data_IF_241327471937
#
_entry.id   IF_241327471937
#
_cell.length_a   1.000
_cell.length_b   1.000
_cell.length_c   1.000
_cell.angle_alpha   90.00
_cell.angle_beta   90.00
_cell.angle_gamma   90.00
#
_symmetry.space_group_name_H-M   'P 1'
#
loop_
_entity.id
_entity.type
_entity.pdbx_description
1 polymer ?
#
# COMPACT_ATOMS: atom_id res chain seq x y z
N UNK A 1 2.10 11.70 12.90
CA UNK A 1 3.39 12.62 12.78
C UNK A 1 3.23 14.03 13.06
N UNK A 2 3.58 14.40 13.98
CA UNK A 2 3.95 16.29 14.50
C UNK A 2 5.26 16.25 14.37
N UNK A 3 5.80 16.50 13.22
CA UNK A 3 7.12 16.88 12.98
C UNK A 3 7.20 18.62 12.92
N UNK A 4 7.68 19.34 13.73
CA UNK A 4 7.82 20.48 13.83
C UNK A 4 8.19 21.10 12.73
N UNK A 5 8.89 20.90 11.87
CA UNK A 5 9.50 21.75 10.53
C UNK A 5 8.64 21.47 9.84
N UNK A 6 7.79 20.16 9.70
CA UNK A 6 6.55 19.72 8.62
C UNK A 6 5.64 21.07 8.99
N UNK A 7 5.21 21.43 9.91
CA UNK A 7 4.20 22.56 10.70
C UNK A 7 4.63 24.14 9.99
N UNK A 8 6.03 24.06 9.99
CA UNK A 8 6.33 25.31 9.32
C UNK A 8 6.15 25.71 7.87
N UNK A 9 5.79 24.66 7.43
CA UNK A 9 5.47 24.76 5.61
C UNK A 9 4.44 25.42 5.17
N UNK A 10 4.58 26.07 4.45
CA UNK A 10 2.95 26.71 3.33
C UNK A 10 1.81 25.24 3.68
N UNK A 11 0.66 26.16 3.42
CA UNK A 11 -0.48 24.96 3.28
C UNK A 11 -0.52 23.85 1.77
N UNK A 12 0.13 24.88 0.96
CA UNK A 12 0.33 24.49 -0.98
C UNK A 12 0.93 23.06 -0.77
N UNK A 13 2.64 23.40 -0.27
CA UNK A 13 3.39 22.49 0.00
C UNK A 13 2.99 21.28 0.81
N UNK A 14 2.51 21.30 2.01
CA UNK A 14 2.04 20.43 3.00
C UNK A 14 1.13 19.82 2.38
N UNK A 15 0.33 20.13 1.55
CA UNK A 15 -1.03 19.47 0.51
C UNK A 15 -0.26 18.31 -0.54
N UNK A 16 0.45 19.16 -0.77
CA UNK A 16 1.48 18.31 -2.28
C UNK A 16 2.23 17.18 -1.52
N UNK A 17 2.86 17.29 -0.34
CA UNK A 17 3.38 16.35 0.09
C UNK A 17 2.63 15.61 0.43
N UNK A 18 1.61 15.69 1.41
CA UNK A 18 0.33 14.76 1.97
C UNK A 18 0.13 13.70 0.83
N UNK A 19 -0.41 14.71 -0.16
CA UNK A 19 -1.37 13.79 -1.39
C UNK A 19 0.04 12.43 -1.64
N UNK A 20 0.93 13.13 -1.95
CA UNK A 20 2.12 12.24 -2.92
C UNK A 20 2.50 10.86 -2.14
N UNK A 21 2.58 11.43 -0.53
CA UNK A 21 2.83 10.68 0.84
C UNK A 21 2.39 9.56 1.22
N UNK A 22 1.17 10.37 1.10
CA UNK A 22 0.48 9.43 2.22
C UNK A 22 -0.04 7.96 2.00
N UNK A 23 0.33 7.17 0.52
CA UNK A 23 -0.04 6.20 0.15
C UNK A 23 1.06 5.17 0.12
N UNK A 24 2.53 6.05 -0.55
CA UNK A 24 3.65 4.63 -0.01
C UNK A 24 3.78 5.12 2.08
N UNK A 25 3.20 5.78 2.87
CA UNK A 25 3.41 5.61 4.14
C UNK A 25 2.31 4.57 4.37
N UNK A 26 1.25 4.37 3.88
CA UNK A 26 0.27 3.30 4.47
C UNK A 26 0.42 2.10 3.69
N UNK A 27 1.29 1.71 1.91
CA UNK A 27 1.72 0.49 1.88
C UNK A 27 3.01 0.13 2.90
N UNK A 28 3.91 1.09 3.22
CA UNK A 28 5.11 0.20 4.17
C UNK A 28 4.41 0.40 5.49
N UNK A 29 3.54 1.08 6.25
CA UNK A 29 2.65 0.56 7.43
C UNK A 29 1.83 -1.09 7.10
N UNK A 30 1.50 -1.22 6.01
CA UNK A 30 0.67 -2.52 5.90
C UNK A 30 2.18 -3.68 5.65
N UNK A 31 3.33 -3.22 4.82
CA UNK A 31 3.95 -3.61 4.70
C UNK A 31 4.58 -4.56 6.12
N UNK A 32 4.89 -3.47 7.16
CA UNK A 32 5.71 -3.78 8.44
C UNK A 32 4.78 -4.62 9.07
N UNK A 33 3.27 -4.48 9.32
CA UNK A 33 2.58 -5.07 10.23
C UNK A 33 2.05 -6.79 9.59
N UNK A 34 2.73 -6.69 7.98
CA UNK A 34 2.42 -8.21 7.90
C UNK A 34 3.62 -8.83 8.28
N UNK A 35 4.74 -8.15 7.94
CA UNK A 35 6.29 -8.70 8.44
C UNK A 35 5.95 -9.01 9.95
N UNK A 36 5.79 -7.98 11.13
CA UNK A 36 5.39 -8.59 12.65
C UNK A 36 4.04 -9.85 12.55
N UNK A 37 3.23 -9.78 11.73
CA UNK A 37 2.33 -10.87 11.96
C UNK A 37 2.91 -12.14 11.43
N UNK A 38 3.98 -12.27 10.83
CA UNK A 38 4.16 -13.23 9.77
C UNK A 38 5.99 -13.36 9.83
N UNK A 39 6.06 -13.68 11.02
CA UNK A 39 7.70 -13.73 11.05
C UNK A 39 8.52 -14.89 9.87
N UNK A 40 8.22 -15.95 9.56
CA UNK A 40 8.79 -16.81 8.91
C UNK A 40 9.26 -15.87 7.18
N UNK A 41 10.49 -15.80 6.85
CA UNK A 41 10.92 -14.93 5.75
C UNK A 41 10.15 -15.77 4.25
N UNK A 42 10.02 -17.28 4.68
CA UNK A 42 9.11 -17.79 3.75
C UNK A 42 7.46 -17.97 3.75
N UNK A 43 7.27 -17.41 4.69
CA UNK A 43 5.65 -17.18 5.08
C UNK A 43 5.16 -15.57 3.38
N UNK A 44 4.42 -16.45 2.88
CA UNK A 44 3.80 -15.83 2.16
C UNK A 44 2.76 -15.41 1.76
N UNK A 45 2.41 -15.49 2.86
CA UNK A 45 1.09 -14.17 2.98
C UNK A 45 1.34 -12.70 3.87
N UNK A 46 0.49 -12.11 3.49
CA UNK A 46 0.62 -10.71 3.73
C UNK A 46 -0.85 -10.36 4.59
N UNK A 47 -0.92 -9.15 5.09
CA UNK A 47 -2.05 -8.42 5.46
C UNK A 47 -2.66 -7.74 4.56
N UNK A 48 -3.71 -7.84 4.13
CA UNK A 48 -4.53 -6.92 3.59
C UNK A 48 -5.36 -5.82 4.02
N UNK A 49 -5.46 -6.54 5.42
CA UNK A 49 -6.51 -5.51 6.55
C UNK A 49 -5.95 -5.86 7.79
N UNK A 50 -6.67 -5.06 9.24
CA UNK A 50 -6.80 -5.64 9.99
C UNK A 50 -7.11 -6.80 10.25
N UNK A 51 -8.21 -7.75 9.75
CA UNK A 51 -8.82 -9.02 9.60
C UNK A 51 -8.62 -9.52 8.48
N UNK A 52 -7.88 -9.17 7.31
CA UNK A 52 -7.90 -10.41 6.47
C UNK A 52 -6.57 -10.53 6.13
N UNK A 53 -6.12 -11.97 5.57
CA UNK A 53 -4.71 -11.74 5.04
C UNK A 53 -4.74 -12.88 4.13
N UNK A 54 -3.76 -12.86 3.00
CA UNK A 54 -3.87 -13.35 1.45
C UNK A 54 -2.44 -14.58 1.35
N UNK A 55 -1.94 -15.11 0.92
CA UNK A 55 -0.93 -15.85 0.65
C UNK A 55 -1.12 -15.18 -0.77
N UNK A 56 -0.19 -14.89 -1.35
CA UNK A 56 -0.06 -13.47 -3.70
C UNK A 56 0.55 -15.16 -4.36
N UNK A 57 0.91 -16.18 -3.00
CA UNK A 57 1.72 -17.02 -4.35
C UNK A 57 0.05 -18.12 -4.36
N UNK A 58 -0.76 -18.57 -3.50
CA UNK A 58 -1.72 -19.38 -3.49
C UNK A 58 -2.82 -18.70 -4.24
N UNK A 59 -2.98 -17.33 -4.21
CA UNK A 59 -4.13 -16.58 -4.05
C UNK A 59 -4.96 -16.79 -5.78
N UNK A 60 -5.76 -17.35 -6.17
CA UNK A 60 -6.65 -17.57 -7.17
C UNK A 60 -8.10 -16.54 -7.05
N UNK A 61 -7.72 -15.93 -7.98
CA UNK A 61 -9.46 -15.09 -8.79
C UNK A 61 -10.16 -15.64 -9.81
N UNK A 62 -11.20 -15.83 -9.55
CA UNK A 62 -12.64 -16.07 -10.23
C UNK A 62 -13.84 -15.14 -9.82
N UNK A 63 -13.17 -14.49 -11.00
CA UNK A 63 -14.43 -13.68 -11.56
C UNK A 63 -15.03 -13.47 -12.94
N UNK A 64 -15.99 -13.63 -13.09
CA UNK A 64 -16.76 -13.52 -14.60
C UNK A 64 -17.05 -12.44 -15.30
N UNK A 65 -15.30 -11.83 -15.54
CA UNK A 65 -14.91 -11.10 -16.69
C UNK A 65 -14.58 -11.72 -17.80
N UNK A 66 -15.07 -10.67 -19.26
CA UNK A 66 -14.56 -11.14 -20.13
C UNK A 66 -12.81 -11.17 -20.35
N UNK A 67 -12.34 -12.07 -21.33
CA UNK A 67 -11.22 -12.36 -22.11
C UNK A 67 -10.56 -10.99 -21.44
N UNK A 68 -10.83 -9.91 -22.26
CA UNK A 68 -9.77 -8.63 -21.96
C UNK A 68 -9.72 -7.90 -20.84
N UNK A 69 -10.78 -8.07 -20.10
CA UNK A 69 -10.99 -7.32 -18.45
C UNK A 69 -10.10 -8.13 -17.26
N UNK A 70 -10.46 -9.77 -17.82
CA UNK A 70 -9.46 -10.85 -16.69
C UNK A 70 -7.64 -10.78 -17.64
N UNK A 71 -7.13 -10.22 -18.30
CA UNK A 71 -6.42 -10.05 -18.84
C UNK A 71 -5.32 -9.06 -18.20
N UNK A 72 -5.66 -7.24 -18.02
CA UNK A 72 -5.76 -6.15 -16.83
C UNK A 72 -5.93 -6.91 -16.08
N UNK A 73 -6.54 -7.18 -15.24
CA UNK A 73 -6.83 -8.01 -13.64
C UNK A 73 -5.55 -8.52 -13.60
N UNK A 74 -5.12 -10.05 -14.26
CA UNK A 74 -3.89 -10.67 -13.84
C UNK A 74 -2.93 -9.65 -14.22
N UNK A 75 -2.65 -8.53 -14.54
CA UNK A 75 -1.44 -8.15 -15.32
C UNK A 75 -1.06 -7.57 -14.05
N UNK A 76 -2.18 -6.54 -13.41
CA UNK A 76 -2.22 -6.12 -12.20
C UNK A 76 -2.19 -7.12 -10.85
N UNK A 77 -2.70 -8.23 -10.40
CA UNK A 77 -2.42 -9.08 -9.57
C UNK A 77 -0.99 -9.54 -9.82
N UNK A 78 0.12 -9.64 -10.90
CA UNK A 78 0.80 -10.04 -11.39
C UNK A 78 2.08 -8.86 -10.95
N UNK A 79 2.32 -7.37 -10.80
CA UNK A 79 2.58 -6.40 -10.08
C UNK A 79 2.78 -6.40 -8.00
N UNK A 80 1.12 -7.54 -7.92
CA UNK A 80 1.55 -7.49 -6.39
C UNK A 80 2.31 -8.51 -5.71
N UNK A 81 2.69 -9.71 -6.73
CA UNK A 81 3.40 -10.39 -6.14
C UNK A 81 4.75 -10.28 -6.66
N UNK A 82 4.83 -9.12 -7.61
CA UNK A 82 6.53 -8.63 -7.63
C UNK A 82 6.85 -7.48 -6.47
N UNK A 83 5.79 -7.31 -5.70
CA UNK A 83 5.78 -6.35 -4.09
C UNK A 83 6.08 -7.35 -3.44
N UNK A 84 5.84 -8.44 -3.38
CA UNK A 84 6.32 -9.58 -2.23
C UNK A 84 7.43 -9.62 -2.65
N UNK A 85 7.98 -9.73 -3.36
CA UNK A 85 9.71 -10.57 -3.71
C UNK A 85 10.33 -9.58 -4.05
N UNK A 86 10.00 -8.21 -4.36
CA UNK A 86 10.87 -7.11 -4.05
C UNK A 86 11.08 -6.13 -2.92
N UNK A 87 9.89 -6.13 -2.03
CA UNK A 87 9.87 -5.35 -1.24
C UNK A 87 9.25 -6.15 0.41
N UNK A 88 8.13 -6.62 0.43
CA UNK A 88 8.05 -7.58 1.48
C UNK A 88 8.99 -8.92 1.95
N UNK A 89 9.92 -9.47 1.45
CA UNK A 89 10.59 -10.53 0.87
C UNK A 89 11.66 -9.91 1.90
N UNK A 90 12.48 -8.86 0.69
CA UNK A 90 13.34 -7.90 1.67
C UNK A 90 13.52 -7.35 2.57
N UNK A 91 11.79 -6.78 3.16
CA UNK A 91 11.79 -6.54 5.00
C UNK A 91 11.59 -7.41 5.90
N UNK A 92 11.32 -8.96 5.72
CA UNK A 92 11.49 -9.93 6.54
C UNK A 92 12.39 -10.30 6.99
N UNK A 93 13.50 -10.14 5.69
CA UNK A 93 14.99 -11.33 5.58
C UNK A 93 15.73 -10.01 6.62
N UNK A 94 15.48 -8.62 6.48
CA UNK A 94 15.72 -7.83 7.20
C UNK A 94 15.63 -7.38 8.26
N UNK A 95 14.33 -7.76 8.77
CA UNK A 95 13.63 -7.29 10.33
C UNK A 95 13.80 -6.05 10.18
N UNK A 96 13.09 -5.31 9.67
CA UNK A 96 13.00 -4.19 9.54
C UNK A 96 12.37 -3.83 11.18
N UNK A 97 12.98 -3.08 11.92
CA UNK A 97 12.51 -2.33 13.65
C UNK A 97 11.31 -0.75 13.02
N UNK A 98 10.75 -1.10 14.38
CA UNK A 98 10.12 0.29 14.33
C UNK A 98 10.92 1.43 13.41
N UNK A 99 11.90 1.64 14.15
CA UNK A 99 12.68 2.93 13.87
C UNK A 99 12.83 2.76 12.41
N UNK A 100 13.56 2.02 12.20
CA UNK A 100 14.28 1.90 10.85
C UNK A 100 12.42 2.16 9.59
N UNK A 101 11.90 1.30 10.20
CA UNK A 101 10.63 1.59 9.49
C UNK A 101 10.09 3.30 9.49
N UNK A 102 10.18 3.95 10.57
CA UNK A 102 9.89 5.78 10.86
C UNK A 102 11.20 6.47 9.99
N UNK A 103 12.12 5.73 9.72
CA UNK A 103 13.44 6.24 8.98
C UNK A 103 12.97 6.06 7.28
N UNK A 104 12.61 5.24 7.32
CA UNK A 104 12.33 5.06 5.34
C UNK A 104 11.02 5.64 5.44
N UNK A 105 10.24 5.58 6.53
CA UNK A 105 8.77 6.60 5.95
C UNK A 105 9.16 7.97 5.89
N UNK A 106 9.63 8.91 6.75
CA UNK A 106 10.37 10.06 6.71
C UNK A 106 11.60 10.33 4.88
N UNK A 107 12.53 9.40 4.90
CA UNK A 107 12.42 9.30 3.74
C UNK A 107 12.12 9.21 1.95
N UNK A 108 10.64 8.40 2.77
CA UNK A 108 9.91 8.55 1.38
C UNK A 108 8.92 10.10 0.77
N UNK A 109 8.66 10.68 2.57
CA UNK A 109 7.92 11.97 2.14
C UNK A 109 8.89 13.09 1.75
N UNK A 110 9.97 12.76 2.43
CA UNK A 110 11.39 13.90 1.73
C UNK A 110 11.79 13.92 0.36
N UNK A 111 12.03 12.75 0.08
CA UNK A 111 12.41 12.63 -1.55
C UNK A 111 11.15 12.50 -2.45
N UNK A 112 10.34 13.20 -2.55
CA UNK A 112 8.78 13.38 -3.39
C UNK A 112 10.09 14.30 -4.29
N UNK A 113 10.03 14.03 -5.70
CA UNK A 113 10.29 15.51 -7.13
C UNK A 113 9.22 15.80 -6.92
N UNK A 114 9.47 17.04 -6.44
CA UNK A 114 8.04 18.07 -6.89
C UNK A 114 9.00 19.34 -6.97
N UNK A 115 7.83 20.44 -7.70
CA UNK A 115 8.06 21.69 -7.90
C UNK A 115 7.49 22.08 -6.23
N UNK A 116 8.48 21.87 -5.20
CA UNK A 116 7.86 22.64 -4.28
C UNK A 116 8.83 23.92 -4.11
N UNK A 117 8.02 24.64 -2.87
CA UNK A 117 8.89 25.85 -2.83
C UNK A 117 10.33 25.90 -2.10
N UNK A 118 11.10 26.62 -2.95
CA UNK A 118 12.43 26.32 -2.16
C UNK A 118 12.54 26.39 -0.79
N UNK A 119 11.96 26.97 0.17
CA UNK A 119 11.82 26.43 1.53
C UNK A 119 11.44 25.19 1.85
N UNK A 120 10.57 24.59 1.32
CA UNK A 120 9.92 22.86 1.38
C UNK A 120 10.92 22.39 1.36
N UNK A 121 11.66 22.35 0.17
CA UNK A 121 13.22 21.35 -0.46
C UNK A 121 14.39 21.77 0.56
N UNK A 122 14.49 22.55 1.20
CA UNK A 122 15.77 23.07 2.19
C UNK A 122 15.22 22.37 3.67
N UNK A 123 13.82 22.67 3.83
CA UNK A 123 13.57 21.96 5.06
C UNK A 123 13.77 20.47 5.02
N UNK A 124 12.67 20.06 3.84
CA UNK A 124 12.86 18.34 3.25
C UNK A 124 14.27 18.00 4.12
N UNK A 125 15.51 18.55 3.19
CA UNK A 125 17.31 18.34 3.08
C UNK A 125 17.65 18.37 4.55
N UNK A 126 17.31 19.36 5.62
CA UNK A 126 17.40 19.28 6.64
C UNK A 126 16.99 18.43 7.89
N UNK A 127 15.65 18.14 7.02
CA UNK A 127 14.92 16.59 7.77
C UNK A 127 15.22 15.44 7.90
N UNK A 128 15.66 15.09 6.61
CA UNK A 128 16.46 14.25 5.97
C UNK A 128 17.97 13.97 6.38
N UNK A 129 18.75 14.47 6.64
CA UNK A 129 19.83 15.10 7.67
C UNK A 129 19.69 14.53 9.15
N UNK A 130 18.55 15.30 9.66
CA UNK A 130 18.50 15.05 10.92
C UNK A 130 18.37 13.16 11.15
N UNK A 131 17.48 13.21 10.16
CA UNK A 131 16.74 11.97 10.74
C UNK A 131 17.85 10.78 9.98
N UNK A 132 18.97 11.33 9.54
CA UNK A 132 19.78 10.05 8.90
C UNK A 132 21.13 10.06 10.06
N UNK A 133 21.21 11.04 11.15
CA UNK A 133 22.14 11.33 11.89
C UNK A 133 21.31 10.43 13.28
N UNK A 134 20.41 10.68 13.40
CA UNK A 134 19.42 9.85 14.80
C UNK A 134 19.35 8.40 14.21
N UNK A 135 19.24 7.89 12.93
CA UNK A 135 19.80 6.48 12.52
C UNK A 135 20.75 5.70 12.96
N UNK A 136 22.11 6.68 12.74
CA UNK A 136 22.99 6.50 12.81
C UNK A 136 23.50 6.56 14.45
N UNK A 137 22.58 7.33 15.33
CA UNK A 137 23.13 7.24 16.93
C UNK A 137 22.20 5.97 17.34
N UNK A 138 21.28 5.60 16.87
CA UNK A 138 20.92 4.34 17.27
C UNK A 138 21.97 3.25 16.61
N UNK A 139 21.85 3.05 15.64
CA UNK A 139 22.86 1.58 15.81
C UNK A 139 23.91 1.87 16.08
N UNK A 140 24.71 2.97 16.29
CA UNK A 140 26.17 3.28 17.59
C UNK A 140 25.94 3.19 18.79
N UNK A 141 24.53 3.29 19.23
CA UNK A 141 24.41 3.61 20.65
C UNK A 141 23.83 2.68 21.47
N UNK A 142 23.00 1.92 20.54
CA UNK A 142 22.20 1.54 21.16
C UNK A 142 22.03 -0.44 20.41
N UNK A 143 22.02 -0.48 19.53
CA UNK A 143 22.67 -1.72 18.61
C UNK A 143 23.93 -2.31 18.94
N UNK A 144 24.95 -1.03 18.80
CA UNK A 144 26.54 -1.20 18.52
C UNK A 144 26.64 -2.33 18.11
N UNK A 145 25.93 -1.65 16.35
CA UNK A 145 26.48 -2.67 15.07
C UNK A 145 27.61 -2.19 14.59
N UNK A 146 28.45 -3.15 14.52
CA UNK A 146 30.09 -2.55 13.81
C UNK A 146 30.09 -2.12 12.35
N UNK A 147 28.95 -2.77 11.65
CA UNK A 147 28.58 -2.71 9.82
C UNK A 147 26.77 -2.12 9.60
N UNK A 148 26.74 -1.06 10.39
CA UNK A 148 25.47 0.03 10.03
C UNK A 148 25.31 0.05 8.84
N UNK A 149 26.28 0.34 7.93
CA UNK A 149 26.46 0.44 6.45
C UNK A 149 25.44 -0.49 5.56
N UNK A 150 25.36 -1.44 5.74
CA UNK A 150 24.64 -2.93 4.87
C UNK A 150 23.73 -2.47 5.37
N UNK A 151 23.00 -2.38 7.03
CA UNK A 151 21.60 -2.19 7.25
C UNK A 151 20.50 -0.87 6.60
N UNK A 152 21.55 0.13 6.69
CA UNK A 152 21.42 1.77 5.54
C UNK A 152 21.31 1.36 4.25
N UNK A 153 22.29 0.90 3.69
CA UNK A 153 22.21 0.17 1.97
C UNK A 153 20.83 -0.96 1.83
N UNK A 154 20.17 -1.52 2.80
CA UNK A 154 19.40 -2.30 2.33
C UNK A 154 18.32 -1.92 2.77
N UNK A 155 17.62 -0.91 4.23
CA UNK A 155 17.05 0.17 3.65
C UNK A 155 16.81 0.67 2.64
N UNK A 156 17.83 1.78 1.51
CA UNK A 156 17.81 2.50 0.94
C UNK A 156 17.42 1.25 -0.67
N UNK A 157 17.37 0.55 -0.28
CA UNK A 157 17.05 -0.67 -1.32
C UNK A 157 15.69 -0.65 -1.25
N UNK A 158 15.19 -1.04 -0.28
CA UNK A 158 13.64 -1.36 0.06
C UNK A 158 12.91 -0.15 -0.51
N UNK A 159 13.50 1.06 -0.17
CA UNK A 159 12.86 2.51 -0.47
C UNK A 159 12.89 2.51 -2.06
N UNK A 160 13.96 2.25 -2.90
CA UNK A 160 13.78 2.18 -4.23
C UNK A 160 13.02 1.13 -4.72
N UNK A 161 12.39 0.17 -3.84
CA UNK A 161 11.75 -0.77 -4.73
C UNK A 161 10.43 -0.19 -4.35
N UNK A 162 9.83 0.13 -2.91
CA UNK A 162 8.92 0.98 -2.79
C UNK A 162 8.77 2.17 -4.07
N UNK A 163 9.45 2.54 -4.32
CA UNK A 163 9.17 4.45 -4.90
C UNK A 163 8.80 3.10 -6.52
N UNK A 164 9.34 2.39 -7.21
CA UNK A 164 9.00 1.26 -8.32
C UNK A 164 7.65 0.97 -8.51
N UNK A 165 7.14 0.54 -7.55
CA UNK A 165 6.25 0.25 -7.08
C UNK A 165 5.26 1.12 -7.22
N UNK A 166 5.27 2.29 -6.27
CA UNK A 166 4.45 3.17 -6.38
C UNK A 166 4.19 4.18 -8.05
N UNK A 167 5.36 3.89 -8.74
CA UNK A 167 5.20 4.51 -9.96
C UNK A 167 4.52 3.63 -11.01
N UNK A 168 4.38 2.35 -10.97
CA UNK A 168 3.74 1.30 -11.35
C UNK A 168 2.40 1.54 -11.33
N UNK A 169 2.03 1.41 -10.10
CA UNK A 169 0.63 1.61 -9.47
C UNK A 169 0.47 3.09 -10.11
N UNK A 170 1.04 3.93 -9.80
CA UNK A 170 0.38 5.27 -11.11
C UNK A 170 0.15 4.91 -12.22
N UNK A 171 1.04 4.72 -13.06
CA UNK A 171 0.77 3.79 -14.15
C UNK A 171 -0.20 2.95 -14.46
N UNK A 172 -0.60 2.17 -13.57
CA UNK A 172 -1.97 1.40 -13.77
C UNK A 172 -3.24 2.08 -13.44
N UNK A 173 -3.25 2.91 -12.60
CA UNK A 173 -4.54 3.93 -12.62
C UNK A 173 -4.44 4.40 -13.49
N UNK A 174 -3.81 5.05 -14.15
CA UNK A 174 -4.13 6.16 -15.15
C UNK A 174 -3.99 5.17 -16.44
N UNK A 175 -3.46 4.19 -17.05
CA UNK A 175 -4.37 2.95 -17.78
C UNK A 175 -5.90 2.56 -17.20
N UNK A 176 -6.49 2.31 -16.36
CA UNK A 176 -7.72 2.15 -15.99
C UNK A 176 -8.87 3.43 -16.89
N UNK A 177 -8.31 4.42 -16.08
CA UNK A 177 -9.20 5.39 -16.33
C UNK A 177 -9.20 5.73 -18.12
N UNK A 178 -8.23 5.23 -18.74
CA UNK A 178 -8.26 5.44 -19.88
C UNK A 178 -9.03 4.59 -20.88
N UNK A 179 -9.37 3.74 -20.02
CA UNK A 179 -10.36 2.00 -20.42
C UNK A 179 -11.76 2.08 -19.87
N UNK A 180 -12.07 3.54 -19.17
CA UNK A 180 -13.19 3.13 -18.16
C UNK A 180 -13.75 2.89 -17.16
N UNK A 181 -12.20 1.61 -16.84
CA UNK A 181 -12.23 0.76 -15.58
C UNK A 181 -12.03 1.77 -14.79
N UNK A 182 -13.40 2.80 -13.39
CA UNK A 182 -13.50 3.04 -12.73
C UNK A 182 -13.82 4.76 -13.02
N UNK A 183 -15.05 4.70 -14.03
CA UNK A 183 -15.95 5.87 -14.24
C UNK A 183 -17.13 5.94 -13.24
N UNK A 184 -17.03 7.18 -12.00
CA UNK A 184 -17.94 7.41 -10.62
C UNK A 184 -18.06 9.02 -11.19
N UNK A 185 -19.16 9.45 -10.38
CA UNK A 185 -19.57 10.91 -10.50
C UNK A 185 -18.62 11.78 -9.59
N UNK A 186 -18.41 11.20 -8.70
CA UNK A 186 -17.20 11.61 -7.45
C UNK A 186 -15.98 11.51 -8.19
N UNK A 187 -15.61 11.10 -9.05
CA UNK A 187 -14.50 11.40 -10.09
C UNK A 187 -14.08 12.75 -10.93
N UNK A 188 -15.12 13.55 -10.62
CA UNK A 188 -14.91 14.81 -11.35
C UNK A 188 -15.03 15.72 -10.37
N UNK A 189 -15.02 15.57 -9.15
CA UNK A 189 -14.59 16.69 -8.02
C UNK A 189 -13.48 17.11 -7.60
N UNK A 190 -13.05 18.12 -7.62
CA UNK A 190 -11.81 18.55 -7.07
C UNK A 190 -10.98 17.80 -5.92
N UNK A 191 -12.30 17.21 -5.44
CA UNK A 191 -11.41 16.11 -3.94
C UNK A 191 -11.24 15.24 -4.97
N UNK A 192 -11.75 14.73 -5.85
CA UNK A 192 -11.62 12.99 -6.45
C UNK A 192 -9.75 13.49 -6.78
N UNK A 193 -9.16 15.12 -7.69
CA UNK A 193 -8.03 15.25 -8.31
C UNK A 193 -6.88 15.23 -7.49
N UNK A 194 -7.05 14.75 -5.78
CA UNK A 194 -6.27 15.26 -4.96
C UNK A 194 -6.61 13.25 -3.98
N UNK A 195 -7.72 12.90 -3.97
CA UNK A 195 -7.75 11.58 -3.91
C UNK A 195 -6.96 10.42 -4.33
N UNK A 196 -6.67 10.96 -5.80
CA UNK A 196 -5.98 10.20 -6.69
C UNK A 196 -5.81 8.95 -6.64
N UNK A 197 -4.92 8.02 -5.82
CA UNK A 197 -4.43 7.18 -5.42
C UNK A 197 -4.28 5.87 -4.69
N UNK A 198 -5.93 5.88 -3.90
CA UNK A 198 -6.32 4.66 -3.08
C UNK A 198 -7.63 4.31 -2.67
N UNK A 199 -8.73 5.29 -2.94
CA UNK A 199 -10.21 4.20 -2.88
C UNK A 199 -10.53 3.67 -3.63
N UNK A 200 -9.53 3.32 -4.55
CA UNK A 200 -10.33 3.11 -5.81
C UNK A 200 -9.92 1.38 -5.92
N UNK A 201 -8.86 0.64 -4.92
CA UNK A 201 -8.39 -0.55 -5.31
C UNK A 201 -8.33 -1.55 -3.54
N UNK A 202 -8.05 -0.48 -2.57
CA UNK A 202 -8.22 -1.34 -1.43
C UNK A 202 -9.74 -0.85 -1.02
N UNK A 203 -9.85 0.38 -1.64
CA UNK A 203 -11.39 0.42 -1.37
C UNK A 203 -12.75 -0.17 -2.32
N UNK A 204 -12.11 -0.76 -3.87
CA UNK A 204 -13.22 -0.93 -4.21
C UNK A 204 -13.04 -2.49 -4.12
N UNK A 205 -12.03 -3.63 -3.77
CA UNK A 205 -12.26 -4.45 -3.04
C UNK A 205 -13.09 -4.78 -1.25
N UNK A 206 -12.74 -3.30 -1.05
CA UNK A 206 -13.24 -3.54 0.71
C UNK A 206 -14.73 -3.47 0.35
N UNK A 207 -15.24 -2.66 -0.63
CA UNK A 207 -16.53 -1.96 -0.94
C UNK A 207 -16.49 -3.03 -1.95
N UNK A 208 -16.56 -3.53 -2.42
CA UNK A 208 -17.16 -4.88 -3.07
C UNK A 208 -16.79 -6.46 -2.17
N UNK A 209 -16.12 -6.58 -1.48
CA UNK A 209 -16.14 -7.37 -0.02
C UNK A 209 -17.00 -7.27 0.83
N UNK A 210 -17.29 -5.61 1.33
CA UNK A 210 -18.67 -5.30 2.24
C UNK A 210 -19.40 -5.31 1.38
N UNK A 211 -19.77 -4.91 -0.06
CA UNK A 211 -21.35 -4.91 -0.08
C UNK A 211 -21.29 -6.05 -0.92
N UNK A 212 -20.76 -7.04 -0.67
CA UNK A 212 -20.89 -8.92 -1.14
C UNK A 212 -20.97 -9.82 0.46
N UNK A 213 -20.60 -9.23 1.61
CA UNK A 213 -20.63 -9.40 2.84
C UNK A 213 -22.41 -8.97 3.24
N UNK A 214 -22.00 -7.35 3.08
CA UNK A 214 -24.19 -6.89 3.60
C UNK A 214 -25.02 -7.58 2.00
N UNK A 215 -24.84 -7.95 1.06
CA UNK A 215 -25.58 -8.29 0.06
C UNK A 215 -25.36 -9.87 0.07
N UNK A 216 -24.54 -10.74 0.94
CA UNK A 216 -24.58 -12.07 1.45
C UNK A 216 -25.69 -12.21 2.34
N UNK A 217 -25.30 -11.36 3.00
CA UNK A 217 -26.18 -11.58 4.82
C UNK A 217 -27.77 -11.23 4.65
N UNK A 218 -27.65 -9.94 3.40
CA UNK A 218 -29.15 -9.79 3.11
C UNK A 218 -29.74 -10.94 2.19
N UNK A 219 -28.95 -11.60 1.41
CA UNK A 219 -29.25 -12.85 0.74
C UNK A 219 -29.69 -13.86 1.54
N UNK A 220 -28.90 -14.25 2.65
CA UNK A 220 -28.89 -15.35 3.79
C UNK A 220 -30.02 -14.79 4.15
N UNK A 221 -30.51 -13.53 4.68
CA UNK A 221 -31.58 -13.28 5.37
C UNK A 221 -32.71 -13.65 4.81
N UNK A 222 -32.93 -13.11 3.15
CA UNK A 222 -33.97 -12.85 2.26
C UNK A 222 -34.14 -15.00 2.07
N UNK A 223 -33.31 -15.76 1.79
CA UNK A 223 -33.28 -17.34 1.38
C UNK A 223 -33.52 -17.43 2.09
N UNK A 224 -32.92 -17.55 4.19
CA UNK A 224 -34.09 -17.87 4.87
C UNK A 224 -35.56 -17.91 4.98
N UNK A 225 -35.70 -16.51 4.88
CA UNK A 225 -37.27 -15.80 4.23
C UNK A 225 -38.06 -17.00 3.21
N UNK A 226 -37.03 -17.13 1.99
CA UNK A 226 -37.40 -17.53 1.19
C UNK A 226 -37.80 -19.40 0.90
N UNK A 227 -36.58 -20.01 1.97
CA UNK A 227 -36.21 -21.70 2.13
C UNK A 227 -37.26 -22.41 1.83
N UNK A 228 -38.53 -22.03 2.46
CA UNK A 228 -39.47 -22.06 2.12
C UNK A 228 -40.17 -22.82 0.36
N UNK A 229 -39.57 -22.41 -0.03
CA UNK A 229 -39.54 -22.32 -1.81
C UNK A 229 -38.55 -22.50 -2.81
N UNK A 230 -37.65 -23.79 -2.90
CA UNK A 230 -37.10 -24.21 -3.75
C UNK A 230 -36.06 -23.20 -5.04
N UNK A 231 -34.52 -23.63 -4.36
CA UNK A 231 -33.64 -24.33 -5.49
C UNK A 231 -33.41 -23.64 -6.28
N UNK A 232 -31.62 -23.38 -5.84
CA UNK A 232 -30.58 -22.98 -7.12
C UNK A 232 -30.45 -21.73 -7.32
N UNK A 233 -29.21 -21.25 -6.66
CA UNK A 233 -28.29 -20.26 -7.20
C UNK A 233 -26.29 -20.75 -6.94
N UNK A 234 -25.82 -20.84 -8.06
CA UNK A 234 -24.43 -20.81 -8.08
C UNK A 234 -23.80 -19.35 -7.86
N UNK A 235 -22.81 -19.07 -6.79
CA UNK A 235 -21.85 -17.71 -6.83
C UNK A 235 -20.33 -17.89 -7.03
N UNK A 236 -19.56 -17.22 -6.95
CA UNK A 236 -18.35 -17.04 -6.90
C UNK A 236 -17.61 -17.00 -5.82
N UNK A 237 -16.58 -18.20 -5.83
CA UNK A 237 -16.02 -18.30 -4.38
C UNK A 237 -14.70 -18.19 -4.36
N UNK A 238 -14.06 -16.94 -3.00
CA UNK A 238 -12.91 -16.98 -2.96
C UNK A 238 -12.33 -18.48 -1.92
N UNK A 239 -11.39 -19.21 -2.59
CA UNK A 239 -11.15 -20.39 -2.16
C UNK A 239 -9.40 -19.77 -1.65
N UNK A 240 -9.74 -19.73 -0.41
CA UNK A 240 -7.94 -19.74 0.07
C UNK A 240 -8.04 -21.42 0.39
N UNK A 241 -6.86 -22.09 -0.13
CA UNK A 241 -6.04 -23.34 0.37
C UNK A 241 -5.27 -23.44 1.29
#
# INVERSE_FOLDING_TARGET
>A
MANSQFATLDNADKWVLFIDFWIPLYTIKVLYRSVQAFEDPEDNRFLWDENLAAGLKTCKFEMPLDKRSKQAFYSWFHSQKEMMETVIAPMKSSRLTAIEVNYLSLQVLWSIDHDLLYKATQVGATVLDQVANELYKHYAKTVRMDNYADSTANIGKIQNAVDKFMLFERSLMKSGELFGIGHNEFMDSPLANSFHATTKLTTFCLLKISILRNFRDSLENFFNTRQKDRSISTFARVTLS
#
